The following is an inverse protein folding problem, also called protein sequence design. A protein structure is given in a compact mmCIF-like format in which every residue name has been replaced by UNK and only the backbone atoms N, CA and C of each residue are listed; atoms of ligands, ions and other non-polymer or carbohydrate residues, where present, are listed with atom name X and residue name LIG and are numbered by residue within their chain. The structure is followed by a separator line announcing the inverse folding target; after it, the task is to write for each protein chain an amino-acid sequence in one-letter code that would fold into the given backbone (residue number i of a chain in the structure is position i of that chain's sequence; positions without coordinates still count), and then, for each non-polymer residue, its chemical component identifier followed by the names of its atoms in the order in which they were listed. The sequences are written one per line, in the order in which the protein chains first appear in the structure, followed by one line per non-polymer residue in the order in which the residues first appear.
data_IF_222686352074
#
_entry.id   IF_222686352074
#
_cell.length_a   1.000
_cell.length_b   1.000
_cell.length_c   1.000
_cell.angle_alpha   90.00
_cell.angle_beta   90.00
_cell.angle_gamma   90.00
#
_symmetry.space_group_name_H-M   'P 1'
#
loop_
_entity.id
_entity.type
_entity.pdbx_description
1 polymer ?
#
# COMPACT_ATOMS: atom_id res chain seq x y z
N UNK A 1 -28.65 18.86 5.25
CA UNK A 1 -28.24 18.62 5.62
C UNK A 1 -27.39 17.49 5.15
N UNK A 2 -26.06 17.91 4.99
CA UNK A 2 -25.09 16.45 4.09
C UNK A 2 -25.10 15.44 4.49
N UNK A 3 -25.40 14.26 4.60
CA UNK A 3 -24.89 13.31 5.66
C UNK A 3 -23.60 12.83 5.46
N UNK A 4 -23.19 12.74 6.09
CA UNK A 4 -22.06 12.00 6.55
C UNK A 4 -21.93 11.01 6.38
N UNK A 5 -21.19 10.18 5.19
CA UNK A 5 -21.55 8.65 4.33
C UNK A 5 -20.02 8.30 4.42
N UNK A 6 -19.66 9.26 4.18
CA UNK A 6 -17.62 8.49 4.13
C UNK A 6 -16.75 9.60 4.51
N UNK A 7 -15.51 9.05 4.81
CA UNK A 7 -14.10 9.51 5.06
C UNK A 7 -14.18 11.23 4.94
N UNK A 8 -13.58 12.14 5.77
CA UNK A 8 -13.83 13.56 5.32
C UNK A 8 -12.45 13.98 5.96
N UNK A 9 -11.78 15.16 5.65
CA UNK A 9 -11.27 15.67 6.45
C UNK A 9 -11.23 16.33 7.12
N UNK A 10 -10.30 15.84 9.07
CA UNK A 10 -10.50 16.70 10.00
C UNK A 10 -9.16 17.30 10.52
N UNK A 11 -9.08 18.03 11.21
CA UNK A 11 -8.16 18.52 11.87
C UNK A 11 -8.04 19.25 12.81
N UNK A 12 -7.17 17.99 13.62
CA UNK A 12 -7.54 18.69 15.28
C UNK A 12 -6.27 19.58 15.43
N UNK A 13 -5.94 20.64 16.02
CA UNK A 13 -5.13 21.77 16.05
C UNK A 13 -3.99 21.20 17.25
N UNK A 14 -2.58 20.39 16.46
CA UNK A 14 -1.17 20.30 17.48
C UNK A 14 -0.88 21.38 18.03
N UNK A 15 -0.21 21.01 19.65
CA UNK A 15 0.24 21.86 20.32
C UNK A 15 1.36 21.52 20.69
N UNK A 16 1.98 20.12 20.68
CA UNK A 16 3.27 19.56 21.18
C UNK A 16 3.23 18.64 19.51
N UNK A 17 4.75 18.78 19.21
CA UNK A 17 4.73 17.74 18.06
C UNK A 17 6.71 16.79 19.07
N UNK A 18 6.71 15.31 19.13
CA UNK A 18 7.76 15.17 19.33
C UNK A 18 8.34 13.90 18.67
N UNK A 19 9.36 13.83 17.98
CA UNK A 19 9.57 12.50 17.64
C UNK A 19 10.55 12.04 19.07
N UNK A 20 9.69 10.47 19.60
CA UNK A 20 10.60 10.08 20.34
C UNK A 20 12.00 8.93 19.88
N UNK A 21 11.65 9.00 18.88
CA UNK A 21 12.90 7.50 18.24
C UNK A 21 12.96 8.06 16.82
N UNK A 22 13.82 7.54 16.15
CA UNK A 22 13.65 7.81 14.50
C UNK A 22 14.74 6.82 13.69
N UNK A 23 14.27 6.40 12.99
CA UNK A 23 14.13 4.61 12.11
C UNK A 23 14.84 5.19 10.80
N UNK A 24 15.16 4.29 10.14
CA UNK A 24 15.80 4.45 8.50
C UNK A 24 14.46 4.52 7.76
N UNK A 25 13.16 4.01 8.00
CA UNK A 25 11.87 4.05 7.41
C UNK A 25 11.07 4.89 8.03
N UNK A 26 10.88 4.69 9.30
CA UNK A 26 9.78 5.21 10.24
C UNK A 26 10.15 6.11 11.22
N UNK A 27 9.34 6.84 12.15
CA UNK A 27 10.05 8.08 13.44
C UNK A 27 8.93 6.99 14.03
N UNK A 28 8.83 7.15 15.39
CA UNK A 28 7.81 6.65 16.62
C UNK A 28 7.57 8.48 16.92
N UNK A 29 5.99 8.74 16.49
CA UNK A 29 5.77 10.56 17.19
C UNK A 29 5.19 10.21 18.34
N UNK A 30 5.14 11.37 19.08
CA UNK A 30 4.27 11.81 20.08
C UNK A 30 3.84 13.20 20.26
N UNK A 31 2.40 12.68 19.20
CA UNK A 31 1.74 14.31 19.69
C UNK A 31 0.56 14.98 20.26
N UNK A 32 0.57 16.10 21.01
CA UNK A 32 -0.45 16.56 21.93
C UNK A 32 -1.39 17.02 20.82
N UNK A 33 -2.47 16.96 21.08
CA UNK A 33 -3.42 17.69 20.36
C UNK A 33 -4.89 18.01 20.97
N UNK A 34 -5.70 19.43 20.66
CA UNK A 34 -6.59 19.74 20.88
C UNK A 34 -7.78 19.13 20.90
N UNK A 35 -8.82 18.28 21.04
CA UNK A 35 -9.95 18.11 20.24
C UNK A 35 -11.07 19.02 20.65
N UNK A 36 -12.06 18.58 19.11
CA UNK A 36 -13.04 19.97 19.20
C UNK A 36 -13.45 20.55 20.76
N UNK A 37 -13.72 19.62 21.35
CA UNK A 37 -14.45 19.73 23.19
C UNK A 37 -13.74 20.61 23.50
N UNK A 38 -12.04 21.10 23.30
CA UNK A 38 -11.02 21.51 23.93
C UNK A 38 -10.20 20.74 24.73
N UNK A 39 -10.06 19.70 25.08
CA UNK A 39 -9.56 18.69 25.60
C UNK A 39 -8.39 18.23 25.31
N UNK A 40 -7.02 18.63 25.78
CA UNK A 40 -5.89 18.22 25.37
C UNK A 40 -5.55 17.03 25.40
N UNK A 41 -5.02 15.96 24.45
CA UNK A 41 -4.62 14.57 24.74
C UNK A 41 -3.32 14.54 23.77
N UNK A 42 -3.01 13.07 24.17
CA UNK A 42 -1.81 12.81 23.75
C UNK A 42 -1.94 11.71 22.30
N UNK A 43 -1.40 11.75 21.10
CA UNK A 43 -1.45 10.72 20.35
C UNK A 43 -0.24 9.76 20.14
N UNK A 44 0.41 9.07 20.11
CA UNK A 44 1.03 7.88 19.60
C UNK A 44 0.92 7.31 18.30
N UNK A 45 2.32 7.37 17.78
CA UNK A 45 1.95 6.61 16.21
C UNK A 45 3.50 6.60 15.11
N UNK A 46 3.60 5.71 14.43
CA UNK A 46 4.67 5.44 13.62
C UNK A 46 4.04 6.24 12.38
N UNK A 47 5.27 7.16 11.83
CA UNK A 47 5.27 7.83 10.97
C UNK A 47 5.43 6.82 9.62
N UNK A 48 5.36 7.13 8.61
CA UNK A 48 5.06 5.84 7.38
C UNK A 48 5.57 6.63 5.97
N UNK A 49 5.98 6.54 5.41
CA UNK A 49 6.37 6.95 3.59
C UNK A 49 5.13 6.43 2.87
N UNK A 50 4.69 5.30 3.75
CA UNK A 50 3.37 4.83 2.58
C UNK A 50 4.14 4.04 1.45
N UNK A 51 3.20 3.38 0.71
CA UNK A 51 3.37 2.27 -0.23
C UNK A 51 2.20 2.47 -1.51
N UNK A 52 3.51 1.40 -2.57
CA UNK A 52 2.03 1.30 -3.50
C UNK A 52 2.45 -0.82 -3.51
N UNK A 53 0.76 -1.01 -4.24
CA UNK A 53 1.13 -2.85 -3.93
C UNK A 53 0.60 -3.42 -5.21
N UNK A 54 0.73 -4.22 -5.76
CA UNK A 54 0.21 -4.58 -7.72
C UNK A 54 -0.36 -6.49 -7.31
N UNK A 55 -1.41 -5.86 -7.91
CA UNK A 55 -1.93 -7.54 -7.94
C UNK A 55 -1.91 -7.07 -9.88
N UNK A 56 -0.78 -8.14 -10.14
CA UNK A 56 -1.01 -8.40 -11.52
C UNK A 56 -1.55 -9.55 -11.65
N UNK A 57 -1.93 -9.62 -13.14
CA UNK A 57 -3.00 -10.75 -13.49
C UNK A 57 -2.89 -11.36 -14.96
N UNK A 58 -2.19 -12.28 -15.09
CA UNK A 58 -2.24 -12.98 -16.26
C UNK A 58 -3.35 -13.25 -16.68
N UNK A 59 -3.43 -13.87 -18.66
CA UNK A 59 -4.43 -13.95 -18.98
C UNK A 59 -4.81 -15.56 -18.59
N UNK A 60 -3.85 -15.94 -17.59
CA UNK A 60 -4.64 -17.38 -16.83
C UNK A 60 -5.22 -17.20 -15.73
N UNK A 61 -5.62 -16.32 -15.39
CA UNK A 61 -6.38 -15.69 -13.86
C UNK A 61 -5.37 -16.02 -13.19
N UNK A 62 -3.55 -15.85 -12.83
CA UNK A 62 -2.59 -16.14 -11.93
C UNK A 62 -2.58 -14.72 -11.44
N UNK A 63 -1.84 -14.53 -10.36
CA UNK A 63 -1.87 -13.37 -9.69
C UNK A 63 0.05 -13.47 -9.55
N UNK A 64 0.68 -12.96 -9.89
CA UNK A 64 1.85 -12.71 -9.54
C UNK A 64 2.25 -12.33 -8.10
N UNK A 65 3.11 -13.26 -7.39
CA UNK A 65 3.13 -13.03 -5.96
C UNK A 65 5.17 -13.10 -5.74
N UNK A 66 5.09 -12.69 -4.56
CA UNK A 66 6.64 -13.19 -3.68
C UNK A 66 6.48 -13.78 -2.65
N UNK A 67 7.21 -14.48 -1.89
CA UNK A 67 7.05 -14.94 -0.71
C UNK A 67 8.47 -14.23 0.12
N UNK A 68 8.10 -13.46 1.29
CA UNK A 68 9.23 -12.64 1.50
C UNK A 68 9.05 -13.16 3.43
N UNK A 69 10.36 -12.56 4.12
CA UNK A 69 10.33 -13.36 5.27
C UNK A 69 9.99 -11.51 6.01
N UNK A 70 8.90 -11.72 6.96
CA UNK A 70 8.47 -10.66 7.49
C UNK A 70 8.82 -10.76 8.91
N UNK A 71 9.57 -9.92 9.37
CA UNK A 71 10.71 -9.84 10.65
C UNK A 71 9.49 -9.93 12.03
N UNK A 72 8.68 -8.71 11.97
CA UNK A 72 7.59 -8.44 12.66
C UNK A 72 6.92 -9.29 13.41
N UNK A 73 6.60 -10.33 12.49
CA UNK A 73 5.03 -11.66 12.60
C UNK A 73 5.81 -12.86 12.49
N UNK A 74 7.42 -13.37 11.99
CA UNK A 74 8.34 -13.89 11.74
C UNK A 74 7.86 -14.92 10.83
N UNK A 75 6.94 -14.67 9.81
CA UNK A 75 6.84 -15.72 8.87
C UNK A 75 7.22 -15.11 7.51
N UNK A 76 7.47 -16.26 6.72
CA UNK A 76 7.39 -15.66 5.57
C UNK A 76 6.14 -16.02 4.90
N UNK A 77 5.70 -14.58 4.51
CA UNK A 77 4.41 -14.29 3.62
C UNK A 77 3.84 -14.50 2.28
N UNK A 78 3.22 -15.23 2.19
CA UNK A 78 2.92 -14.73 0.83
C UNK A 78 2.09 -13.06 -0.07
N UNK A 79 3.01 -12.43 -0.73
CA UNK A 79 2.39 -11.24 -0.88
C UNK A 79 2.37 -10.96 -2.54
N UNK A 80 1.85 -9.84 -3.06
CA UNK A 80 2.24 -9.51 -4.32
C UNK A 80 3.15 -8.60 -4.32
N UNK A 81 4.21 -8.17 -5.51
CA UNK A 81 4.78 -7.45 -5.05
C UNK A 81 4.39 -5.58 -4.58
N UNK A 82 5.20 -5.13 -4.07
CA UNK A 82 4.95 -4.37 -3.65
C UNK A 82 5.91 -3.15 -3.30
N UNK A 83 5.89 -1.88 -2.76
CA UNK A 83 7.29 -1.26 -2.69
C UNK A 83 7.01 0.15 -1.63
N UNK A 84 7.97 0.86 -1.39
CA UNK A 84 7.40 2.06 -0.32
C UNK A 84 7.84 2.94 -1.45
N UNK A 85 7.37 4.08 -1.10
CA UNK A 85 7.05 5.43 -1.62
C UNK A 85 8.32 6.61 -0.88
N UNK A 86 9.15 6.27 -1.16
CA UNK A 86 10.57 7.06 -0.24
C UNK A 86 11.62 7.86 -1.41
N UNK A 87 11.04 7.47 -2.83
CA UNK A 87 11.76 8.61 -3.52
C UNK A 87 10.47 9.79 -3.90
N UNK A 88 11.31 11.33 -3.31
CA UNK A 88 10.84 12.29 -3.19
C UNK A 88 10.38 12.97 -4.87
N UNK A 89 9.20 13.08 -4.85
CA UNK A 89 8.44 13.14 -6.29
C UNK A 89 8.65 12.19 -6.72
N UNK A 90 8.71 11.40 -6.97
CA UNK A 90 8.04 9.81 -7.81
C UNK A 90 6.61 9.32 -7.80
N UNK A 91 5.92 9.66 -8.79
CA UNK A 91 4.59 9.23 -8.90
C UNK A 91 3.84 8.01 -8.55
N UNK A 92 3.25 7.63 -8.01
CA UNK A 92 2.98 6.88 -7.49
C UNK A 92 2.60 5.36 -8.61
N UNK A 93 2.46 5.92 -9.58
CA UNK A 93 1.96 4.59 -11.09
C UNK A 93 3.60 4.11 -11.46
N UNK A 94 4.85 5.20 -11.04
CA UNK A 94 5.80 5.26 -11.28
C UNK A 94 6.65 4.44 -10.18
N UNK A 95 6.18 4.70 -9.51
CA UNK A 95 6.67 3.54 -8.30
C UNK A 95 5.89 2.28 -8.23
N UNK A 96 4.88 1.49 -8.92
CA UNK A 96 4.33 0.38 -8.52
C UNK A 96 4.83 0.13 -9.95
N UNK A 97 5.14 0.57 -11.36
CA UNK A 97 5.71 0.01 -12.40
C UNK A 97 7.23 -0.33 -12.08
N UNK A 98 7.96 0.54 -11.53
CA UNK A 98 9.24 -0.33 -10.90
C UNK A 98 9.31 -1.54 -9.95
N UNK A 99 8.70 -1.40 -8.93
CA UNK A 99 8.45 -2.46 -8.10
C UNK A 99 8.14 -3.86 -8.79
N UNK A 100 7.36 -3.83 -9.56
CA UNK A 100 7.06 -4.73 -10.91
C UNK A 100 8.05 -5.37 -11.18
N UNK A 101 8.50 -4.42 -12.16
CA UNK A 101 9.98 -4.43 -12.70
C UNK A 101 10.78 -5.37 -12.25
N UNK A 102 11.13 -4.72 -10.76
CA UNK A 102 12.20 -4.93 -9.66
C UNK A 102 12.09 -6.39 -8.94
N UNK A 103 10.79 -6.78 -8.41
CA UNK A 103 10.51 -7.79 -7.71
C UNK A 103 9.98 -9.04 -8.80
N UNK A 104 9.32 -8.78 -9.72
CA UNK A 104 8.71 -9.58 -10.83
C UNK A 104 9.27 -9.80 -11.89
N UNK A 105 9.85 -9.24 -12.06
CA UNK A 105 10.89 -8.79 -13.80
C UNK A 105 9.99 -9.25 -15.00
N UNK A 106 8.25 -8.21 -14.35
CA UNK A 106 6.79 -7.75 -15.29
C UNK A 106 6.84 -6.32 -15.24
N UNK A 107 6.24 -6.31 -16.85
CA UNK A 107 5.69 -4.87 -16.86
C UNK A 107 4.09 -5.36 -17.73
N UNK A 108 3.61 -3.80 -18.24
CA UNK A 108 1.99 -4.56 -17.97
C UNK A 108 1.82 -3.18 -18.74
N UNK A 109 0.87 -3.38 -19.95
CA UNK A 109 0.02 -2.46 -20.46
C UNK A 109 -1.40 -1.73 -20.18
N UNK A 110 -2.12 -2.22 -19.08
CA UNK A 110 -3.17 -1.72 -18.67
C UNK A 110 -2.94 -1.60 -16.93
N UNK A 111 -2.81 -0.16 -16.39
CA UNK A 111 -2.62 -0.39 -15.26
C UNK A 111 -4.18 0.58 -14.68
N UNK A 112 -4.14 0.18 -13.79
CA UNK A 112 -5.73 0.72 -12.89
C UNK A 112 -5.71 0.61 -11.42
N UNK A 113 -6.14 1.70 -10.50
CA UNK A 113 -6.22 1.63 -9.30
C UNK A 113 -7.25 0.60 -8.72
N UNK A 114 -6.85 -0.27 -8.02
CA UNK A 114 -8.17 -1.46 -7.87
C UNK A 114 -8.57 -0.80 -6.25
N UNK A 115 -7.67 -0.75 -5.04
CA UNK A 115 -8.67 0.10 -3.74
C UNK A 115 -6.93 1.04 -3.18
N UNK A 116 -7.71 1.68 -2.20
CA UNK A 116 -6.60 2.27 -1.43
C UNK A 116 -7.03 2.11 -0.41
N UNK A 117 -6.09 1.80 0.50
CA UNK A 117 -6.54 1.58 2.11
C UNK A 117 -5.48 2.49 2.91
N UNK A 118 -6.08 2.53 4.63
CA UNK A 118 -4.96 2.56 5.25
C UNK A 118 -4.89 1.53 5.96
N UNK A 119 -3.37 1.35 6.44
CA UNK A 119 -3.18 -0.38 7.26
C UNK A 119 -3.30 -0.49 8.67
N UNK A 120 -3.02 0.10 9.54
CA UNK A 120 -3.43 0.67 10.96
C UNK A 120 -3.39 2.17 11.14
N UNK A 121 -4.69 2.44 11.22
CA UNK A 121 -4.95 4.04 10.94
C UNK A 121 -5.02 5.03 12.81
N UNK A 122 -5.75 3.55 13.61
CA UNK A 122 -5.25 4.11 14.96
C UNK A 122 -3.59 4.19 15.43
N UNK A 123 -2.67 3.84 14.83
CA UNK A 123 -1.42 4.00 15.30
C UNK A 123 -0.11 4.25 14.24
N UNK A 124 -0.55 3.72 12.91
CA UNK A 124 0.75 4.38 11.52
C UNK A 124 -0.13 5.17 10.68
N UNK A 125 0.62 6.39 9.86
CA UNK A 125 0.36 7.01 9.26
C UNK A 125 0.41 6.41 7.85
N UNK A 126 0.75 4.69 7.53
CA UNK A 126 0.92 4.42 6.46
C UNK A 126 -0.48 4.22 5.90
N UNK A 127 -0.55 4.67 4.55
CA UNK A 127 -1.38 4.36 3.38
C UNK A 127 -0.82 3.34 2.25
N UNK A 128 -1.78 2.95 1.55
CA UNK A 128 -1.28 1.75 0.63
C UNK A 128 -2.16 1.80 -0.58
N UNK A 129 -1.54 2.22 -1.99
CA UNK A 129 -2.28 1.99 -3.09
C UNK A 129 -2.28 0.68 -3.70
N UNK A 130 -3.52 -0.19 -4.14
CA UNK A 130 -3.19 -1.66 -4.57
C UNK A 130 -3.86 -1.19 -6.46
N UNK A 131 -2.46 -1.08 -7.44
CA UNK A 131 -2.71 -1.43 -8.21
C UNK A 131 -3.38 -2.29 -8.96
N UNK A 132 -4.42 -2.38 -10.13
CA UNK A 132 -4.23 -3.92 -10.60
C UNK A 132 -3.37 -3.58 -11.98
N UNK A 133 -2.11 -4.69 -12.46
CA UNK A 133 -1.81 -4.92 -13.84
C UNK A 133 -2.23 -5.87 -14.55
N UNK A 134 -2.28 -6.09 -16.03
CA UNK A 134 -2.73 -6.92 -17.34
C UNK A 134 -2.20 -6.25 -18.05
N UNK A 135 -1.94 -7.23 -18.90
CA UNK A 135 -1.64 -7.47 -20.48
C UNK A 135 -0.14 -7.63 -19.93
N UNK A 136 0.60 -8.87 -19.22
CA UNK A 136 1.47 -8.38 -18.37
C UNK A 136 2.24 -9.24 -19.59
N UNK A 137 4.00 -8.29 -19.69
CA UNK A 137 4.67 -8.89 -20.77
C UNK A 137 6.68 -9.07 -19.54
N UNK A 138 7.29 -9.72 -20.06
CA UNK A 138 8.72 -10.00 -19.17
C UNK A 138 9.11 -9.28 -19.63
N UNK A 139 9.96 -8.17 -18.83
CA UNK A 139 11.10 -7.17 -18.71
C UNK A 139 12.55 -7.60 -17.70
N UNK A 140 13.29 -7.18 -18.03
CA UNK A 140 14.62 -7.26 -17.38
C UNK A 140 14.44 -6.47 -15.79
N UNK A 141 15.08 -7.28 -14.74
CA UNK A 141 15.20 -6.00 -13.84
C UNK A 141 16.22 -4.91 -13.91
N UNK A 142 16.06 -3.47 -13.58
CA UNK A 142 16.78 -2.42 -13.13
C UNK A 142 18.13 -2.31 -13.79
N UNK A 143 18.37 -1.92 -14.09
CA UNK A 143 20.38 -1.83 -13.97
C UNK A 143 20.70 -1.22 -12.83
N UNK A 144 21.35 -1.86 -12.12
CA UNK A 144 21.86 -1.33 -10.59
C UNK A 144 21.15 -2.08 -9.15
N UNK A 145 20.01 -2.60 -10.00
CA UNK A 145 19.18 -3.82 -9.13
C UNK A 145 19.81 -4.67 -8.51
N UNK A 146 20.65 -4.49 -7.11
CA UNK A 146 21.18 -5.93 -6.25
C UNK A 146 19.57 -6.23 -5.00
N UNK A 147 19.51 -7.75 -5.39
CA UNK A 147 18.67 -8.28 -4.00
C UNK A 147 19.35 -7.78 -2.65
N UNK A 148 19.36 -6.93 -1.88
CA UNK A 148 20.12 -6.76 -0.56
C UNK A 148 19.28 -7.21 0.34
N UNK A 149 19.73 -7.53 1.51
CA UNK A 149 18.98 -8.04 3.09
C UNK A 149 17.80 -9.43 2.96
N UNK A 150 16.76 -9.36 3.02
CA UNK A 150 15.30 -10.22 3.01
C UNK A 150 15.32 -10.57 1.06
N UNK A 151 15.11 -9.81 0.73
CA UNK A 151 14.92 -9.78 -0.91
C UNK A 151 15.97 -11.02 -1.48
N UNK A 152 17.36 -11.05 -0.82
CA UNK A 152 17.98 -12.16 -1.77
C UNK A 152 17.29 -13.37 -1.06
N UNK A 153 16.36 -13.80 -0.73
CA UNK A 153 15.65 -15.12 -0.52
C UNK A 153 14.07 -14.83 -0.73
N UNK A 154 13.95 -14.09 -1.47
CA UNK A 154 12.39 -13.82 -1.79
C UNK A 154 12.62 -14.20 -3.46
N UNK A 155 11.02 -15.13 -3.39
CA UNK A 155 10.81 -16.03 -4.67
C UNK A 155 9.60 -15.34 -5.24
N UNK A 156 9.87 -15.12 -6.62
CA UNK A 156 8.50 -14.49 -7.01
C UNK A 156 8.12 -16.05 -7.29
N UNK A 157 6.59 -16.24 -7.77
CA UNK A 157 6.13 -16.50 -8.27
C UNK A 157 4.19 -16.80 -9.18
N UNK A 158 3.69 -17.57 -9.10
CA UNK A 158 2.49 -17.29 -9.31
C UNK A 158 1.61 -18.03 -8.74
N UNK A 159 0.42 -17.65 -8.29
CA UNK A 159 -0.80 -18.36 -7.82
C UNK A 159 -2.00 -18.16 -8.21
N UNK A 160 -2.95 -19.13 -8.47
CA UNK A 160 -4.47 -19.14 -9.10
C UNK A 160 -5.27 -17.71 -8.26
N UNK A 161 -5.89 -17.28 -8.80
CA UNK A 161 -6.87 -16.18 -8.03
C UNK A 161 -7.27 -17.10 -7.03
N UNK A 162 -8.23 -17.94 -7.70
CA UNK A 162 -9.44 -18.53 -6.88
C UNK A 162 -8.35 -19.54 -5.57
N UNK A 163 -7.40 -20.43 -5.75
CA UNK A 163 -6.94 -20.57 -5.22
C UNK A 163 -6.61 -19.46 -3.41
N UNK A 164 -5.98 -18.48 -4.05
CA UNK A 164 -5.63 -17.12 -3.33
C UNK A 164 -7.17 -16.70 -2.23
N UNK A 165 -7.86 -17.07 -3.25
CA UNK A 165 -9.40 -16.81 -2.20
C UNK A 165 -9.64 -17.44 -1.18
N UNK A 166 -9.55 -19.21 -1.80
CA UNK A 166 -9.63 -20.32 -0.81
C UNK A 166 -8.54 -20.18 0.43
N UNK A 167 -7.67 -19.44 0.12
CA UNK A 167 -6.14 -19.50 0.99
C UNK A 167 -6.52 -18.41 1.59
N UNK A 168 -7.32 -17.43 1.74
CA UNK A 168 -7.17 -16.09 2.59
C UNK A 168 -8.23 -16.90 3.44
N UNK A 169 -9.48 -17.40 2.51
CA UNK A 169 -10.46 -17.54 3.96
C UNK A 169 -10.45 -18.63 4.80
N UNK A 170 -9.08 -20.00 4.63
CA UNK A 170 -8.57 -20.97 5.19
C UNK A 170 -7.76 -19.82 6.27
N UNK A 171 -7.48 -18.85 6.39
CA UNK A 171 -6.30 -18.44 7.16
C UNK A 171 -5.00 -18.83 6.83
N UNK A 172 -4.52 -19.07 5.75
CA UNK A 172 -3.25 -19.15 5.43
C UNK A 172 -2.56 -18.30 4.45
N UNK A 173 -3.20 -17.56 4.19
CA UNK A 173 -2.48 -15.83 3.68
C UNK A 173 -3.12 -14.54 4.29
N UNK A 174 -2.52 -13.94 4.70
CA UNK A 174 -3.10 -13.15 6.44
C UNK A 174 -1.92 -11.63 6.17
N UNK A 175 -0.89 -11.46 4.76
CA UNK A 175 -0.75 -10.31 4.04
C UNK A 175 -1.61 -8.79 4.18
N UNK A 176 -1.96 -7.50 4.51
CA UNK A 176 -3.67 -7.25 4.21
C UNK A 176 -3.24 -6.90 2.84
N UNK A 177 -2.14 -6.49 1.95
CA UNK A 177 -1.77 -5.80 0.43
C UNK A 177 -2.63 -7.35 -0.14
N UNK A 178 -1.83 -8.84 0.27
CA UNK A 178 -2.76 -9.66 -0.88
C UNK A 178 -4.28 -9.91 -0.59
N UNK A 179 -4.71 -9.93 0.96
CA UNK A 179 -6.10 -10.12 1.18
C UNK A 179 -6.79 -9.10 0.45
N UNK A 180 -6.51 -7.62 1.02
CA UNK A 180 -7.27 -6.94 0.11
C UNK A 180 -7.26 -6.51 -1.25
N UNK A 181 -6.18 -6.36 -1.97
CA UNK A 181 -5.99 -6.65 -3.05
C UNK A 181 -6.69 -8.02 -3.93
N UNK A 182 -6.67 -8.99 -3.63
CA UNK A 182 -7.03 -10.28 -4.12
C UNK A 182 -8.73 -10.02 -3.47
N UNK A 183 -9.24 -9.90 -3.29
CA UNK A 183 -10.61 -10.40 -2.50
C UNK A 183 -11.61 -8.50 -3.24
N UNK A 184 -10.61 -7.34 -3.44
CA UNK A 184 -10.66 -6.22 -4.40
C UNK A 184 -11.03 -6.96 -5.93
N UNK A 185 -10.28 -7.26 -6.25
CA UNK A 185 -10.25 -8.49 -7.85
C UNK A 185 -11.16 -8.94 -7.86
N UNK A 186 -11.51 -10.20 -7.21
CA UNK A 186 -12.16 -10.94 -7.33
C UNK A 186 -13.65 -10.44 -7.08
N UNK A 187 -13.85 -9.69 -6.23
CA UNK A 187 -15.12 -8.94 -6.28
C UNK A 187 -15.84 -7.96 -7.86
N UNK A 188 -14.80 -7.29 -8.21
CA UNK A 188 -14.49 -6.31 -9.27
C UNK A 188 -14.63 -7.26 -10.58
N UNK A 189 -14.08 -9.05 -10.66
CA UNK A 189 -14.91 -9.52 -11.95
C UNK A 189 -16.01 -9.77 -11.58
N UNK A 190 -16.15 -10.39 -10.20
CA UNK A 190 -17.75 -11.16 -9.86
C UNK A 190 -18.78 -9.80 -10.48
N UNK A 191 -18.76 -8.94 -10.40
CA UNK A 191 -19.50 -7.61 -10.48
C UNK A 191 -19.89 -7.04 -11.95
N UNK A 192 -18.92 -7.24 -12.75
CA UNK A 192 -18.21 -6.64 -14.47
C UNK A 192 -17.77 -5.57 -13.85
N UNK A 193 -16.71 -4.54 -12.89
CA UNK A 193 -16.38 -3.79 -12.59
C UNK A 193 -14.60 -3.54 -13.00
N UNK A 194 -14.26 -4.60 -13.70
CA UNK A 194 -12.74 -4.24 -13.53
C UNK A 194 -12.40 -3.19 -14.56
N UNK A 195 -13.17 -3.13 -15.33
CA UNK A 195 -13.33 -2.12 -16.83
C UNK A 195 -13.77 -0.41 -16.15
N UNK A 196 -14.38 -0.93 -14.96
CA UNK A 196 -14.80 0.68 -14.14
C UNK A 196 -14.10 1.05 -13.11
N UNK A 197 -13.26 0.39 -12.94
CA UNK A 197 -11.94 0.55 -11.73
C UNK A 197 -11.47 1.75 -12.14
N UNK A 198 -11.31 2.82 -10.90
CA UNK A 198 -10.93 4.13 -11.05
C UNK A 198 -9.44 4.13 -11.90
N UNK A 199 -9.13 5.13 -13.12
CA UNK A 199 -7.47 5.22 -13.34
C UNK A 199 -6.70 5.28 -12.81
N UNK A 200 -5.38 4.52 -13.32
CA UNK A 200 -4.05 4.79 -12.74
C UNK A 200 -3.59 5.72 -12.37
N UNK A 201 -3.98 7.08 -12.88
CA UNK A 201 -3.21 8.06 -11.78
C UNK A 201 -4.51 9.12 -11.34
N UNK A 202 -5.36 8.36 -10.91
CA UNK A 202 -7.08 8.65 -10.32
C UNK A 202 -6.53 9.44 -8.73
N UNK A 203 -6.97 10.61 -8.57
CA UNK A 203 -6.84 11.02 -7.01
C UNK A 203 -6.44 10.33 -5.91
N UNK A 204 -5.55 10.53 -5.19
CA UNK A 204 -5.06 9.67 -3.76
C UNK A 204 -5.65 10.42 -2.48
N UNK A 205 -7.03 10.81 -1.88
CA UNK A 205 -7.27 11.84 -1.33
C UNK A 205 -6.53 11.96 0.23
N UNK A 206 -6.05 11.16 0.91
CA UNK A 206 -5.28 11.12 1.76
C UNK A 206 -3.74 11.65 1.88
N UNK A 207 -3.18 11.37 0.51
CA UNK A 207 -1.96 12.11 0.31
C UNK A 207 -2.09 13.64 -0.94
N UNK A 208 -3.33 13.69 -1.05
CA UNK A 208 -3.42 15.10 -1.68
C UNK A 208 -3.60 16.13 -0.84
N UNK A 209 -3.43 15.89 0.38
CA UNK A 209 -3.90 16.88 1.51
C UNK A 209 -3.04 18.22 1.34
N UNK A 210 -3.82 19.67 1.80
CA UNK A 210 -3.06 20.25 1.97
C UNK A 210 -2.47 20.23 3.33
N UNK A 211 -1.00 19.91 3.20
CA UNK A 211 -0.14 19.51 4.44
C UNK A 211 0.47 18.07 4.57
N UNK A 212 0.14 17.17 3.48
CA UNK A 212 0.01 16.19 3.31
C UNK A 212 -0.08 15.12 4.80
N UNK A 213 0.18 13.97 5.01
CA UNK A 213 0.30 12.88 5.87
C UNK A 213 0.65 13.62 6.94
N UNK A 214 1.69 14.34 6.65
CA UNK A 214 2.56 14.62 7.87
C UNK A 214 2.61 15.94 8.80
N UNK A 215 1.36 16.40 8.02
CA UNK A 215 0.43 17.29 9.41
C UNK A 215 1.23 18.45 10.16
N UNK A 216 2.74 18.64 10.02
CA UNK A 216 3.63 19.96 10.49
C UNK A 216 3.51 20.69 9.24
N UNK A 217 2.38 21.75 9.38
CA UNK A 217 2.30 23.45 8.89
C UNK A 217 3.47 23.97 9.25
N UNK A 218 4.92 24.26 9.16
CA UNK A 218 5.53 25.26 9.12
C UNK A 218 5.34 26.46 9.56
N UNK A 219 5.14 27.23 10.30
CA UNK A 219 4.41 28.77 10.33
C UNK A 219 5.12 29.26 9.24
#
# INVERSE_FOLDING_TARGET
MSQERWDKDEYWQVVDHQVKATGQVCDFIDDAVITPSGERINRQYVSHPGAVGIIALDDQDRVAVVRQYRHPVRMVLVEPPAGLLDVEGEDFLAAAQRELAEEAMLSADDWRVLVDIVTTPGGCQESLRIYLARGLHEVPRPEGFLLEGEEVSMKAGWEPLDDLVEAIYAGQCQSPTLVTGVMALELARRTDRVNELRPAHAPWPIRERPGGIDGVRAE
#
